data_IF_960245284275
#
_entry.id   IF_960245284275
#
_cell.length_a   1.000
_cell.length_b   1.000
_cell.length_c   1.000
_cell.angle_alpha   90.00
_cell.angle_beta   90.00
_cell.angle_gamma   90.00
#
_symmetry.space_group_name_H-M   'P 1'
#
loop_
_entity.id
_entity.type
_entity.pdbx_description
1 polymer ?
#
# COMPACT_ATOMS: atom_id res chain seq x y z
N UNK A 1 -7.34 6.50 6.28
CA UNK A 1 -8.86 5.58 7.19
C UNK A 1 -8.11 4.33 8.21
N UNK A 2 -9.47 4.28 8.98
CA UNK A 2 -9.36 3.63 10.50
C UNK A 2 -9.45 2.40 10.16
N UNK A 3 -9.16 1.57 10.88
CA UNK A 3 -9.22 -0.32 10.54
C UNK A 3 -10.69 -1.00 11.32
N UNK A 4 -11.14 -0.36 12.35
CA UNK A 4 -11.77 -1.22 13.17
C UNK A 4 -13.14 0.09 13.72
N UNK A 5 -14.02 -0.57 13.61
CA UNK A 5 -14.95 0.16 14.73
C UNK A 5 -15.38 -0.44 16.15
N UNK A 6 -15.65 0.21 16.94
CA UNK A 6 -15.84 -0.56 17.93
C UNK A 6 -17.14 -0.05 18.76
N UNK A 7 -17.96 -0.73 18.79
CA UNK A 7 -19.80 -0.52 19.22
C UNK A 7 -19.79 -0.32 20.40
N UNK A 8 -19.19 -0.94 21.60
CA UNK A 8 -19.01 -0.08 23.00
C UNK A 8 -18.49 0.79 22.70
N UNK A 9 -17.95 1.17 22.34
CA UNK A 9 -16.89 2.72 22.61
C UNK A 9 -17.70 4.41 21.78
N UNK A 10 -18.24 3.70 20.48
CA UNK A 10 -19.15 4.19 19.77
C UNK A 10 -18.18 4.88 18.90
N UNK A 11 -16.63 4.67 18.56
CA UNK A 11 -15.56 5.35 18.12
C UNK A 11 -14.48 3.73 17.45
N UNK A 12 -13.66 4.44 16.77
CA UNK A 12 -13.05 3.77 15.90
C UNK A 12 -12.27 3.00 17.43
N UNK A 13 -11.65 1.85 16.73
CA UNK A 13 -10.44 1.34 17.92
C UNK A 13 -8.76 1.77 17.52
N UNK A 14 -8.50 2.15 18.91
CA UNK A 14 -7.00 3.16 18.47
C UNK A 14 -6.48 2.50 19.48
N UNK A 15 -5.76 1.34 19.39
CA UNK A 15 -5.01 0.22 20.13
C UNK A 15 -4.38 -0.48 19.79
N UNK A 16 -3.35 -0.83 20.20
CA UNK A 16 -1.88 -1.81 19.78
C UNK A 16 -2.25 -1.88 18.24
N UNK A 17 -2.39 -3.06 17.35
CA UNK A 17 -2.68 -3.52 15.99
C UNK A 17 -3.60 -2.73 15.33
N UNK A 18 -4.41 -2.25 16.18
CA UNK A 18 -5.61 -1.37 15.53
C UNK A 18 -6.10 0.39 15.80
N UNK A 19 -5.86 0.98 14.55
CA UNK A 19 -5.83 2.20 14.18
C UNK A 19 -5.59 2.47 13.22
N UNK A 20 -4.96 3.53 12.25
CA UNK A 20 -4.30 3.13 11.00
C UNK A 20 -4.86 1.92 9.96
N UNK A 21 -5.56 2.15 9.09
CA UNK A 21 -5.51 1.29 8.43
C UNK A 21 -4.35 1.02 7.07
N UNK A 22 -3.70 1.82 6.98
CA UNK A 22 -2.52 1.74 6.18
C UNK A 22 -2.82 0.72 4.88
N UNK A 23 -3.91 0.76 4.28
CA UNK A 23 -4.25 0.04 3.46
C UNK A 23 -4.77 -0.99 3.51
N UNK A 24 -4.98 -2.21 4.64
CA UNK A 24 -5.68 -2.84 5.02
C UNK A 24 -7.13 -3.78 4.32
N UNK A 25 -6.97 -4.13 3.02
CA UNK A 25 -7.89 -4.36 2.21
C UNK A 25 -8.37 -3.34 1.06
N UNK A 26 -6.79 -2.71 0.70
CA UNK A 26 -6.97 -1.54 0.21
C UNK A 26 -8.41 -0.91 -0.54
N UNK A 27 -9.27 -0.35 0.91
CA UNK A 27 -10.10 0.95 0.38
C UNK A 27 -10.24 1.61 -0.30
N UNK A 28 -8.89 1.89 -0.78
CA UNK A 28 -8.58 3.45 -1.93
C UNK A 28 -8.65 2.75 -3.17
N UNK A 29 -8.63 1.89 -3.69
CA UNK A 29 -8.88 1.39 -4.88
C UNK A 29 -10.24 1.30 -5.26
N UNK A 30 -11.11 0.82 -4.28
CA UNK A 30 -12.62 1.07 -4.17
C UNK A 30 -13.11 2.53 -4.53
N UNK A 31 -12.60 3.27 -3.92
CA UNK A 31 -12.62 4.58 -3.85
C UNK A 31 -12.01 5.14 -5.32
N UNK A 32 -10.98 4.66 -6.38
CA UNK A 32 -10.50 5.18 -7.27
C UNK A 32 -11.87 4.64 -8.70
N UNK A 33 -11.92 3.43 -7.92
CA UNK A 33 -13.34 2.88 -8.67
C UNK A 33 -14.93 3.86 -9.07
N UNK A 34 -15.16 3.80 -7.99
CA UNK A 34 -16.21 4.93 -7.36
C UNK A 34 -15.84 6.27 -8.35
N UNK A 35 -14.68 6.69 -8.40
CA UNK A 35 -14.63 7.82 -9.26
C UNK A 35 -15.08 7.50 -10.60
N UNK A 36 -13.99 6.30 -11.12
CA UNK A 36 -14.38 6.16 -12.39
C UNK A 36 -15.52 6.03 -13.13
N UNK A 37 -16.58 4.84 -12.04
CA UNK A 37 -17.84 4.67 -12.45
C UNK A 37 -18.63 6.14 -12.69
N UNK A 38 -18.74 7.17 -12.10
CA UNK A 38 -19.55 8.44 -11.63
C UNK A 38 -18.78 9.78 -12.33
N UNK A 39 -17.46 9.85 -12.02
CA UNK A 39 -16.83 11.05 -12.37
C UNK A 39 -17.17 12.16 -11.47
N UNK A 40 -17.62 11.88 -9.94
CA UNK A 40 -17.99 12.83 -8.79
C UNK A 40 -16.92 13.27 -8.21
N UNK A 41 -16.16 14.56 -8.37
CA UNK A 41 -15.18 14.73 -7.72
C UNK A 41 -14.74 15.08 -6.36
N UNK A 42 -15.42 14.54 -5.85
CA UNK A 42 -15.29 14.10 -3.88
C UNK A 42 -14.29 12.95 -4.00
N UNK A 43 -14.64 11.83 -5.03
CA UNK A 43 -14.32 10.44 -4.86
C UNK A 43 -12.66 10.87 -5.82
N UNK A 44 -12.74 11.47 -6.05
CA UNK A 44 -10.94 11.80 -6.59
C UNK A 44 -10.45 12.44 -5.90
N UNK A 45 -10.90 13.87 -5.01
CA UNK A 45 -10.02 14.53 -4.08
C UNK A 45 -9.91 13.37 -2.64
N UNK A 46 -11.05 12.52 -2.43
CA UNK A 46 -10.98 11.46 -1.39
C UNK A 46 -9.38 10.81 -2.05
N UNK A 47 -9.71 9.99 -3.19
CA UNK A 47 -8.72 8.75 -3.88
C UNK A 47 -7.01 9.38 -3.92
N UNK A 48 -7.14 10.93 -4.28
CA UNK A 48 -5.46 11.38 -4.15
C UNK A 48 -5.31 11.91 -2.94
N UNK A 49 -5.94 12.12 -2.30
CA UNK A 49 -5.24 12.49 -0.92
C UNK A 49 -5.06 11.07 -0.08
N UNK A 50 -5.90 10.13 -0.04
CA UNK A 50 -5.47 8.51 0.27
C UNK A 50 -4.07 8.22 -0.61
N UNK A 51 -4.19 7.93 -1.65
CA UNK A 51 -2.78 7.72 -2.19
C UNK A 51 -1.35 8.27 -1.82
N UNK A 52 -1.59 9.54 -1.94
CA UNK A 52 -0.31 10.31 -1.61
C UNK A 52 0.32 10.54 -0.09
N UNK A 53 -0.67 10.21 1.06
CA UNK A 53 -0.72 9.75 2.21
C UNK A 53 -0.23 8.17 2.25
N UNK A 54 -0.68 6.99 1.77
CA UNK A 54 -0.03 6.25 1.96
C UNK A 54 1.43 5.66 1.06
N UNK A 55 1.69 6.41 -0.18
CA UNK A 55 2.85 6.75 -0.45
C UNK A 55 4.01 7.23 -0.33
N UNK A 56 3.30 8.21 0.56
CA UNK A 56 4.75 8.86 1.39
C UNK A 56 4.77 8.85 2.82
N UNK A 57 4.05 8.20 3.90
CA UNK A 57 3.62 7.90 5.16
C UNK A 57 3.70 6.90 5.58
N UNK A 58 3.24 5.72 5.05
CA UNK A 58 2.43 4.54 5.33
C UNK A 58 3.56 3.84 4.17
N UNK A 59 4.49 4.21 3.52
CA UNK A 59 5.67 3.88 2.85
C UNK A 59 6.93 3.97 3.28
N UNK A 60 7.89 2.61 3.10
CA UNK A 60 9.34 2.98 3.99
C UNK A 60 9.93 3.31 2.73
N UNK A 61 10.62 4.65 2.54
CA UNK A 61 11.54 4.75 1.05
C UNK A 61 13.17 4.97 1.67
N UNK A 62 13.16 4.65 2.47
CA UNK A 62 14.51 4.29 2.86
C UNK A 62 14.58 3.74 4.55
N UNK A 63 15.66 2.73 5.11
CA UNK A 63 15.99 2.53 6.20
C UNK A 63 17.15 2.06 6.62
N UNK A 64 17.90 2.67 7.55
CA UNK A 64 19.56 3.02 7.52
C UNK A 64 19.79 1.68 7.79
N UNK A 65 19.24 1.07 9.07
CA UNK A 65 19.84 -0.41 9.80
C UNK A 65 19.15 -1.36 9.56
N UNK A 66 18.03 -1.26 8.48
CA UNK A 66 17.02 -2.09 8.25
C UNK A 66 16.58 -1.91 6.96
N UNK A 67 17.10 -2.39 5.98
CA UNK A 67 17.12 -1.71 4.45
C UNK A 67 16.34 -2.13 3.30
N UNK A 68 15.93 -3.80 4.10
CA UNK A 68 14.94 -4.67 3.40
C UNK A 68 14.06 -4.17 3.59
N UNK A 69 13.80 -3.14 4.30
CA UNK A 69 11.93 -2.52 4.68
C UNK A 69 11.99 -1.52 3.75
N UNK A 70 12.78 -1.11 2.60
CA UNK A 70 12.32 0.11 1.73
C UNK A 70 11.92 -0.55 0.96
N UNK A 71 10.90 0.53 0.33
CA UNK A 71 9.80 0.11 -0.78
C UNK A 71 8.14 -0.57 -0.27
N UNK A 72 8.38 -1.16 1.04
CA UNK A 72 7.35 -1.52 1.54
C UNK A 72 6.33 -0.33 2.32
N UNK A 73 4.69 -0.90 2.40
CA UNK A 73 4.03 -0.62 2.83
C UNK A 73 4.45 -1.12 4.43
N UNK A 74 4.09 -0.32 5.56
CA UNK A 74 3.50 -0.69 7.27
C UNK A 74 2.61 -0.76 7.43
N UNK A 75 2.73 -2.32 8.33
CA UNK A 75 1.58 -2.45 8.24
C UNK A 75 0.29 -1.92 9.73
N UNK A 76 -1.16 -1.64 9.33
CA UNK A 76 -2.30 -1.26 9.84
C UNK A 76 -1.64 -1.07 11.24
N UNK A 77 -2.13 0.11 12.29
CA UNK A 77 -1.75 0.21 13.57
C UNK A 77 -1.89 1.61 14.16
N UNK A 78 -1.37 1.82 15.69
CA UNK A 78 -1.86 3.07 16.45
C UNK A 78 -0.78 4.02 15.67
N UNK A 79 0.21 4.06 14.57
CA UNK A 79 1.55 4.60 14.22
C UNK A 79 1.69 4.07 12.99
N UNK A 80 1.44 5.12 12.04
CA UNK A 80 1.37 4.78 10.79
C UNK A 80 2.33 4.32 10.31
N UNK A 81 3.94 4.07 11.03
CA UNK A 81 5.18 3.65 10.41
C UNK A 81 5.58 2.53 12.09
N UNK A 82 5.01 2.51 13.03
CA UNK A 82 5.46 1.76 14.13
C UNK A 82 4.93 -0.10 14.08
N UNK A 83 4.98 -0.91 12.43
CA UNK A 83 4.86 -2.14 12.73
C UNK A 83 6.17 -1.92 11.67
N UNK A 84 6.15 -3.69 10.82
CA UNK A 84 7.23 -3.87 9.82
C UNK A 84 6.68 -3.76 8.71
N UNK A 85 7.33 -3.46 7.40
CA UNK A 85 6.67 -3.38 6.50
C UNK A 85 6.39 -4.79 5.66
N UNK A 86 5.42 -5.12 4.96
CA UNK A 86 5.03 -6.82 4.44
C UNK A 86 4.30 -6.41 3.29
N UNK A 87 4.48 -7.23 2.82
CA UNK A 87 3.72 -7.24 0.91
C UNK A 87 2.10 -8.02 1.26
N UNK A 88 1.81 -8.36 1.95
CA UNK A 88 0.50 -8.67 2.32
C UNK A 88 -0.53 -6.83 3.08
N UNK A 89 0.85 -5.91 2.94
CA UNK A 89 -0.41 -4.51 3.25
C UNK A 89 0.37 -3.49 2.31
N UNK A 90 1.33 -4.00 1.16
CA UNK A 90 1.50 -2.95 0.10
C UNK A 90 1.00 -3.75 -0.70
N UNK A 91 -0.22 -2.96 -0.63
CA UNK A 91 -1.00 -2.88 -2.12
C UNK A 91 -1.13 -1.50 -3.27
N UNK A 92 -0.34 -1.99 -4.16
CA UNK A 92 -0.21 -1.09 -4.96
C UNK A 92 -1.08 -0.31 -6.06
N UNK A 93 -2.39 -1.34 -5.87
CA UNK A 93 -3.26 -1.05 -7.30
C UNK A 93 -4.07 0.41 -7.42
N UNK A 94 -4.38 1.34 -5.95
CA UNK A 94 -4.72 2.61 -5.83
C UNK A 94 -3.71 3.82 -6.68
N UNK A 95 -2.12 3.37 -6.95
CA UNK A 95 -1.29 3.96 -7.10
C UNK A 95 -1.21 3.88 -8.45
N UNK A 96 -1.43 2.76 -9.03
CA UNK A 96 -1.48 2.17 -10.50
C UNK A 96 -2.49 3.15 -11.27
N UNK A 97 -3.77 2.95 -10.54
CA UNK A 97 -5.51 3.96 -10.80
C UNK A 97 -4.40 5.21 -10.96
N UNK A 98 -4.36 6.31 -9.64
CA UNK A 98 -3.67 7.51 -9.60
C UNK A 98 -2.70 7.57 -10.58
N UNK A 99 -1.97 7.07 -10.81
CA UNK A 99 -0.61 7.27 -11.85
C UNK A 99 -1.46 7.43 -13.48
N UNK A 100 -2.12 5.99 -13.67
CA UNK A 100 -3.27 6.71 -15.04
C UNK A 100 -3.93 7.12 -15.07
N UNK A 101 -4.51 7.94 -13.98
CA UNK A 101 -5.66 8.90 -14.39
C UNK A 101 -4.47 10.84 -13.73
N UNK A 102 -3.50 10.55 -13.67
CA UNK A 102 -2.69 11.95 -13.87
C UNK A 102 -1.34 11.82 -14.12
N UNK A 103 -0.62 10.87 -14.52
CA UNK A 103 0.58 11.33 -14.98
C UNK A 103 1.46 11.06 -13.74
N UNK A 104 1.16 11.15 -12.41
CA UNK A 104 2.18 11.70 -11.30
C UNK A 104 3.56 10.95 -11.47
N UNK A 105 4.37 11.28 -11.58
CA UNK A 105 5.72 10.71 -11.83
C UNK A 105 6.55 10.15 -10.20
N UNK A 106 6.39 11.17 -9.05
CA UNK A 106 6.16 10.77 -7.88
C UNK A 106 5.54 8.98 -7.85
N UNK A 107 4.43 9.25 -8.50
CA UNK A 107 3.30 8.00 -8.19
C UNK A 107 4.59 6.77 -8.98
N UNK A 108 4.91 7.45 -10.22
CA UNK A 108 5.70 5.88 -10.54
C UNK A 108 7.24 5.42 -9.44
N UNK A 109 7.74 6.37 -9.36
CA UNK A 109 9.03 6.54 -8.94
C UNK A 109 8.52 5.27 -7.19
N UNK A 110 7.65 5.63 -6.68
CA UNK A 110 7.43 4.97 -5.67
C UNK A 110 6.25 3.72 -6.06
N UNK A 111 6.10 3.19 -7.21
CA UNK A 111 5.86 2.01 -7.65
C UNK A 111 7.47 1.70 -7.90
N UNK A 112 8.16 1.42 -8.31
CA UNK A 112 9.28 1.41 -8.31
C UNK A 112 10.23 0.42 -7.73
N UNK A 113 9.93 1.71 -6.00
CA UNK A 113 10.54 1.01 -5.01
C UNK A 113 9.73 -0.01 -4.31
N UNK A 114 9.00 0.07 -4.40
CA UNK A 114 7.64 -0.91 -4.68
C UNK A 114 7.70 -2.22 -4.79
N UNK A 115 8.24 -2.51 -6.14
CA UNK A 115 9.00 -3.10 -7.49
C UNK A 115 10.20 -3.93 -6.78
N UNK A 116 10.74 -2.78 -6.19
CA UNK A 116 12.02 -3.58 -5.86
C UNK A 116 12.19 -4.54 -4.37
N UNK A 117 11.08 -4.12 -3.66
CA UNK A 117 10.28 -4.43 -2.06
C UNK A 117 10.19 -5.78 -2.58
N UNK A 118 9.41 -6.10 -3.60
CA UNK A 118 8.80 -7.37 -3.83
C UNK A 118 9.64 -8.30 -4.33
N UNK A 119 10.86 -7.68 -5.16
CA UNK A 119 12.21 -8.87 -5.88
C UNK A 119 12.88 -9.26 -4.63
N UNK A 120 12.82 -8.51 -3.47
CA UNK A 120 13.77 -8.59 -2.23
C UNK A 120 13.25 -9.53 -1.64
N UNK A 121 11.36 -9.59 -1.48
CA UNK A 121 10.68 -10.59 -0.36
C UNK A 121 10.71 -11.97 -0.80
N UNK A 122 11.65 -12.73 -0.24
CA UNK A 122 11.93 -13.84 -0.34
C UNK A 122 10.90 -15.04 0.52
N UNK A 123 9.77 -14.86 0.45
CA UNK A 123 8.43 -15.60 1.56
C UNK A 123 8.39 -17.20 1.06
N UNK A 124 8.65 -17.82 0.21
CA UNK A 124 9.11 -18.94 -0.25
C UNK A 124 10.36 -20.16 0.99
N UNK A 125 11.29 -19.02 0.84
CA UNK A 125 13.06 -19.57 1.40
C UNK A 125 12.87 -19.35 3.26
N UNK A 126 11.84 -18.06 3.51
CA UNK A 126 12.70 -16.98 5.02
C UNK A 126 11.12 -17.54 5.97
N UNK A 127 11.28 -18.47 6.86
CA UNK A 127 10.20 -18.58 7.64
C UNK A 127 9.96 -17.39 8.28
N UNK A 128 10.85 -16.30 8.67
CA UNK A 128 10.72 -15.13 9.15
C UNK A 128 9.65 -14.28 8.65
N UNK A 129 9.33 -14.08 7.13
CA UNK A 129 8.41 -13.73 6.36
C UNK A 129 7.11 -14.55 6.37
N UNK A 130 5.90 -13.21 7.16
CA UNK A 130 4.72 -13.60 7.29
C UNK A 130 4.02 -14.50 5.91
N UNK A 131 3.82 -15.93 5.56
CA UNK A 131 3.41 -17.01 4.71
C UNK A 131 1.87 -16.50 4.92
N UNK A 132 1.58 -15.24 3.75
CA UNK A 132 -0.05 -15.40 3.61
C UNK A 132 -0.20 -15.30 2.34
N UNK A 133 -1.46 -15.76 1.84
CA UNK A 133 -2.16 -15.51 0.50
C UNK A 133 -2.00 -14.57 -0.33
N UNK A 134 -2.28 -13.20 0.63
CA UNK A 134 -2.31 -11.95 0.39
C UNK A 134 -1.08 -11.51 -0.23
N UNK A 135 0.45 -11.66 0.37
CA UNK A 135 1.89 -11.60 0.16
C UNK A 135 1.75 -12.33 -1.25
N UNK A 136 1.92 -13.66 -1.58
CA UNK A 136 1.86 -13.99 -2.51
C UNK A 136 1.03 -13.38 -3.98
N UNK A 137 -0.19 -13.23 -3.77
CA UNK A 137 -1.02 -11.76 -4.89
C UNK A 137 -0.62 -10.43 -4.92
N UNK A 138 -0.17 -9.87 -3.59
CA UNK A 138 0.31 -8.58 -3.98
C UNK A 138 1.39 -8.23 -4.25
N UNK A 139 2.56 -9.23 -4.22
CA UNK A 139 3.64 -9.74 -4.94
C UNK A 139 3.96 -10.15 -6.47
N UNK A 140 3.21 -10.98 -7.00
CA UNK A 140 2.80 -11.04 -8.21
C UNK A 140 2.10 -10.51 -9.20
N UNK A 141 1.04 -9.41 -8.84
CA UNK A 141 -0.18 -8.46 -9.00
C UNK A 141 1.04 -7.31 -9.02
N UNK A 142 2.11 -6.92 -8.10
CA UNK A 142 2.58 -6.14 -8.02
C UNK A 142 3.93 -5.64 -9.32
N UNK A 143 4.16 -6.73 -8.91
CA UNK A 143 5.37 -6.75 -10.69
C UNK A 143 5.04 -7.19 -11.70
N UNK A 144 3.72 -7.41 -11.95
CA UNK A 144 2.95 -6.94 -12.98
C UNK A 144 2.67 -5.92 -13.47
N UNK A 145 1.91 -4.89 -12.36
CA UNK A 145 2.31 -3.61 -12.74
C UNK A 145 3.48 -2.82 -13.03
N UNK A 146 4.24 -2.97 -12.12
CA UNK A 146 5.11 -2.75 -12.02
C UNK A 146 6.31 -2.78 -14.13
N UNK A 147 5.61 -4.04 -14.42
CA UNK A 147 6.20 -4.37 -15.63
C UNK A 147 5.37 -3.55 -16.86
N UNK A 148 3.88 -3.78 -16.49
CA UNK A 148 2.86 -2.52 -17.55
C UNK A 148 3.12 -0.96 -17.42
N UNK A 149 4.27 -1.10 -16.22
CA UNK A 149 4.31 1.05 -16.20
C UNK A 149 5.06 1.02 -16.76
N UNK A 150 6.61 0.00 -16.57
CA UNK A 150 8.10 0.40 -16.76
C UNK A 150 8.59 0.16 -18.15
N UNK A 151 7.80 -1.12 -18.40
CA UNK A 151 8.26 -1.99 -19.32
C UNK A 151 9.74 -2.23 -18.99
N UNK A 152 10.19 -2.82 -17.80
CA UNK A 152 11.47 -3.55 -16.97
C UNK A 152 11.09 -5.00 -17.11
N UNK A 153 11.95 -5.89 -17.23
CA UNK A 153 11.72 -7.13 -17.07
C UNK A 153 12.72 -8.07 -16.17
N UNK A 154 13.32 -6.91 -15.16
CA UNK A 154 13.65 -7.29 -14.12
C UNK A 154 13.39 -8.11 -13.01
#
# INVERSE_FOLDING_TARGET
>A
MLVAWDDDAQDWRFRGRWGWCNSEWDPRHGVWIQYMLTGDPRYFALGEASSRHSMDVDTCHEHPFRPYMAGGCFRHGVDHFGDEPCASHTFIDNWVDYYYLTGDGRTRDVIKEAGDFFLRYHWSENPAYSLSLRSIGNTLRGLLYLFEITGETR
#
